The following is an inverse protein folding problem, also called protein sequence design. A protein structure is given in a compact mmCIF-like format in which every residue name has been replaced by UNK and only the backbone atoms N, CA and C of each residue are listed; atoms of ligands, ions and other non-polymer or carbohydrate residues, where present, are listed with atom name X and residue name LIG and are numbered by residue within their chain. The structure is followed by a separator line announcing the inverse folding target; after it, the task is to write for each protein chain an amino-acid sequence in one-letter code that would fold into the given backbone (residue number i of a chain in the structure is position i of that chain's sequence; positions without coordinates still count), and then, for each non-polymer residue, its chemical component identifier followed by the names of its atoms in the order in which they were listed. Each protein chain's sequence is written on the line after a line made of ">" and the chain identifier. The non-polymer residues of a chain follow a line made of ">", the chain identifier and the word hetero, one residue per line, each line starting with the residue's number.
data_IF_522701357116
#
_entry.id   IF_522701357116
#
_cell.length_a   1.000
_cell.length_b   1.000
_cell.length_c   1.000
_cell.angle_alpha   90.00
_cell.angle_beta   90.00
_cell.angle_gamma   90.00
#
_symmetry.space_group_name_H-M   'P 1'
#
loop_
_entity.id
_entity.type
_entity.pdbx_description
1 polymer ?
#
# COMPACT_ATOMS: atom_id res chain seq x y z
N UNK A 1 -47.76 -36.92 -49.66
CA UNK A 1 -47.08 -36.15 -49.85
C UNK A 1 -47.27 -34.82 -49.53
N UNK A 2 -46.70 -34.26 -48.41
CA UNK A 2 -45.86 -33.50 -47.86
C UNK A 2 -45.52 -32.30 -48.53
N UNK A 3 -46.27 -31.16 -48.24
CA UNK A 3 -45.98 -29.82 -47.99
C UNK A 3 -45.55 -29.49 -46.74
N UNK A 4 -44.05 -28.99 -46.95
CA UNK A 4 -43.61 -28.51 -45.26
C UNK A 4 -43.87 -27.07 -44.57
N UNK A 5 -44.28 -27.31 -43.08
CA UNK A 5 -43.99 -26.16 -42.65
C UNK A 5 -42.39 -25.35 -42.40
N UNK A 6 -42.38 -24.14 -42.34
CA UNK A 6 -41.44 -23.19 -41.84
C UNK A 6 -41.67 -21.98 -41.93
N UNK A 7 -41.95 -21.99 -40.34
CA UNK A 7 -41.99 -21.07 -39.31
C UNK A 7 -41.27 -20.25 -39.01
N UNK A 8 -41.09 -19.06 -39.63
CA UNK A 8 -39.52 -18.15 -39.18
C UNK A 8 -40.05 -17.55 -37.96
N UNK A 9 -38.67 -17.73 -37.07
CA UNK A 9 -38.26 -17.45 -35.65
C UNK A 9 -37.42 -16.57 -36.06
N UNK A 10 -37.87 -15.01 -35.56
CA UNK A 10 -37.31 -13.69 -35.20
C UNK A 10 -36.72 -14.16 -33.83
N UNK A 11 -35.31 -14.15 -33.77
CA UNK A 11 -34.44 -14.27 -32.53
C UNK A 11 -34.56 -12.65 -32.26
N UNK A 12 -35.09 -12.08 -31.08
CA UNK A 12 -34.69 -10.84 -30.60
C UNK A 12 -33.56 -11.03 -29.32
N UNK A 13 -32.21 -9.97 -30.27
CA UNK A 13 -31.07 -9.90 -29.71
C UNK A 13 -31.39 -8.47 -28.56
N UNK A 14 -31.47 -8.67 -27.46
CA UNK A 14 -31.21 -8.42 -25.79
C UNK A 14 -29.98 -7.60 -25.79
N UNK A 15 -29.44 -6.74 -26.73
CA UNK A 15 -28.60 -5.81 -26.41
C UNK A 15 -28.54 -5.72 -24.73
N UNK A 16 -27.65 -6.40 -23.40
CA UNK A 16 -27.76 -5.56 -22.23
C UNK A 16 -26.40 -4.87 -22.13
N UNK A 17 -26.70 -3.99 -22.28
CA UNK A 17 -25.96 -2.40 -22.16
C UNK A 17 -24.87 -2.50 -20.09
N UNK A 18 -24.21 -4.03 -20.25
CA UNK A 18 -23.21 -3.36 -19.32
C UNK A 18 -22.69 -2.13 -18.88
N UNK A 19 -23.35 -0.97 -17.89
CA UNK A 19 -22.65 0.52 -17.47
C UNK A 19 -20.77 -0.37 -16.75
N UNK A 20 -20.04 0.87 -17.42
CA UNK A 20 -18.71 0.61 -16.93
C UNK A 20 -19.28 1.03 -15.68
N UNK A 21 -18.82 0.62 -14.61
CA UNK A 21 -19.09 0.94 -13.13
C UNK A 21 -17.55 1.64 -13.23
N UNK A 22 -17.58 3.08 -13.21
CA UNK A 22 -16.46 3.89 -12.95
C UNK A 22 -16.06 3.59 -11.39
N UNK A 23 -14.77 2.75 -11.22
CA UNK A 23 -14.16 3.24 -9.90
C UNK A 23 -13.59 4.49 -9.44
N UNK A 24 -14.24 5.23 -8.63
CA UNK A 24 -13.40 6.49 -8.45
C UNK A 24 -12.36 6.43 -7.71
N UNK A 25 -11.36 6.16 -8.61
CA UNK A 25 -9.75 5.97 -8.06
C UNK A 25 -9.69 7.52 -7.83
N UNK A 26 -9.64 7.95 -6.15
CA UNK A 26 -9.47 9.15 -5.95
C UNK A 26 -8.67 9.19 -5.33
N UNK A 27 -7.76 9.71 -6.29
CA UNK A 27 -6.05 9.82 -5.91
C UNK A 27 -6.37 11.32 -4.84
N UNK A 28 -6.58 11.00 -3.48
CA UNK A 28 -6.28 12.01 -2.36
C UNK A 28 -4.78 11.57 -2.15
N UNK A 29 -4.66 13.05 -2.31
CA UNK A 29 -2.84 13.28 -2.10
C UNK A 29 -3.01 13.62 -0.29
N UNK A 30 -3.35 12.37 0.39
CA UNK A 30 -2.74 11.89 1.66
C UNK A 30 -1.82 12.96 2.42
N UNK A 31 -1.96 13.56 2.97
CA UNK A 31 -0.72 14.50 3.75
C UNK A 31 -0.86 14.05 4.80
N UNK A 32 -0.49 12.25 5.60
CA UNK A 32 -0.55 11.60 6.60
C UNK A 32 0.48 11.68 6.74
N UNK A 33 1.00 11.66 7.93
CA UNK A 33 2.36 11.99 8.73
C UNK A 33 2.87 10.82 9.51
N UNK A 34 3.75 10.03 9.78
CA UNK A 34 4.45 8.95 10.48
C UNK A 34 5.81 9.15 10.75
N UNK A 35 5.48 9.67 12.07
CA UNK A 35 6.65 9.65 13.04
C UNK A 35 7.27 7.99 13.19
N UNK A 36 8.92 8.05 12.63
CA UNK A 36 9.34 7.14 12.88
C UNK A 36 10.99 7.29 13.86
N UNK A 37 11.13 6.79 14.16
CA UNK A 37 12.53 6.93 15.60
C UNK A 37 12.76 5.51 15.88
N UNK A 38 14.19 5.72 16.72
CA UNK A 38 15.12 4.30 16.53
C UNK A 38 16.13 3.88 15.18
N UNK A 39 15.94 4.65 14.12
CA UNK A 39 16.23 4.15 12.50
C UNK A 39 17.81 4.04 12.83
N UNK A 40 18.18 2.97 12.65
CA UNK A 40 19.49 2.22 12.19
C UNK A 40 19.55 1.67 11.14
N UNK A 41 21.09 1.63 10.58
CA UNK A 41 21.11 1.11 9.34
C UNK A 41 22.35 0.26 8.99
N UNK A 42 22.71 -0.66 9.12
CA UNK A 42 24.35 -1.31 9.36
C UNK A 42 24.15 -2.25 8.55
N UNK A 43 25.17 -2.23 7.68
CA UNK A 43 26.09 -2.98 5.94
C UNK A 43 27.13 -3.89 6.16
N UNK A 44 26.70 -4.79 5.83
CA UNK A 44 28.01 -5.63 5.56
C UNK A 44 28.01 -5.99 4.13
N UNK A 45 29.42 -6.38 3.72
CA UNK A 45 29.76 -6.63 2.44
C UNK A 45 28.38 -7.63 1.57
N UNK A 46 27.45 -8.43 2.38
CA UNK A 46 26.52 -9.38 1.31
C UNK A 46 25.52 -8.42 1.49
N UNK A 47 24.81 -8.04 2.23
CA UNK A 47 23.83 -6.81 2.58
C UNK A 47 23.43 -5.91 3.69
N UNK A 48 22.31 -4.77 3.54
CA UNK A 48 22.44 -4.17 4.68
C UNK A 48 20.83 -4.17 5.68
N UNK A 49 20.88 -4.63 6.81
CA UNK A 49 19.72 -4.39 7.72
C UNK A 49 19.30 -3.14 8.43
N UNK A 50 18.01 -3.19 8.43
CA UNK A 50 17.54 -2.20 9.01
C UNK A 50 16.84 -2.42 10.43
N UNK A 51 16.64 -0.95 10.89
CA UNK A 51 15.67 -1.03 12.44
C UNK A 51 15.14 0.13 12.49
N UNK A 52 13.46 0.00 12.85
CA UNK A 52 12.88 1.23 13.09
C UNK A 52 11.57 1.08 13.59
N UNK A 53 11.07 1.74 15.07
CA UNK A 53 9.60 1.65 14.77
C UNK A 53 8.79 2.78 14.47
N UNK A 54 7.61 2.69 14.25
CA UNK A 54 6.91 3.92 13.20
C UNK A 54 5.52 3.57 13.57
N UNK A 55 4.69 4.87 14.19
CA UNK A 55 3.88 5.55 14.59
C UNK A 55 2.72 6.17 13.54
N UNK A 56 1.61 5.96 13.78
CA UNK A 56 0.20 6.70 13.58
C UNK A 56 -1.04 6.76 14.10
N UNK A 57 -1.43 7.81 14.50
CA UNK A 57 -2.19 8.25 15.57
C UNK A 57 -3.50 7.76 14.77
N UNK A 58 -4.48 7.14 15.41
CA UNK A 58 -5.66 6.85 14.64
C UNK A 58 -6.95 7.46 14.24
N UNK A 59 -7.28 7.89 13.12
CA UNK A 59 -7.73 8.43 12.54
C UNK A 59 -9.20 8.09 12.40
N UNK A 60 -10.19 8.73 11.38
CA UNK A 60 -11.72 8.55 11.70
C UNK A 60 -12.05 7.48 10.76
N UNK A 61 -11.04 6.97 9.74
CA UNK A 61 -11.31 5.82 8.79
C UNK A 61 -9.94 4.70 8.80
N UNK A 62 -8.94 5.09 9.54
CA UNK A 62 -7.90 4.39 9.60
C UNK A 62 -7.09 3.95 10.73
N UNK A 63 -7.19 2.68 10.66
CA UNK A 63 -6.62 2.44 12.27
C UNK A 63 -5.14 3.07 12.33
N UNK A 64 -4.94 3.40 13.95
CA UNK A 64 -3.78 3.55 14.51
C UNK A 64 -2.81 2.31 14.51
N UNK A 65 -1.04 2.77 14.65
CA UNK A 65 -0.58 1.39 14.99
C UNK A 65 0.82 2.66 15.64
N UNK A 66 1.57 1.46 16.05
CA UNK A 66 2.92 1.33 16.60
C UNK A 66 3.43 0.14 16.61
N UNK A 67 4.27 0.18 15.94
CA UNK A 67 5.26 -1.10 14.97
C UNK A 67 6.34 -0.76 14.98
N UNK A 68 7.56 -2.12 15.41
CA UNK A 68 9.32 -2.07 14.45
C UNK A 68 8.79 -2.56 13.81
N UNK A 69 9.47 -2.60 13.01
CA UNK A 69 10.48 -2.93 11.34
C UNK A 69 11.44 -2.98 11.12
N UNK A 70 11.80 -4.63 11.01
CA UNK A 70 13.21 -5.55 10.58
C UNK A 70 13.30 -5.75 9.76
N UNK A 71 14.21 -6.16 9.03
CA UNK A 71 14.53 -6.15 7.77
C UNK A 71 15.99 -5.90 7.19
N UNK A 72 15.92 -6.16 5.62
CA UNK A 72 17.28 -6.01 5.06
C UNK A 72 16.90 -5.72 3.41
N UNK A 73 17.76 -5.40 2.88
CA UNK A 73 17.85 -4.95 1.39
C UNK A 73 18.44 -6.31 0.31
N UNK A 74 18.68 -7.36 0.89
CA UNK A 74 18.88 -8.37 -0.22
C UNK A 74 17.96 -8.82 -1.00
N UNK A 75 16.81 -9.08 -0.62
CA UNK A 75 15.13 -9.47 -1.43
C UNK A 75 14.90 -8.20 -2.05
N UNK A 76 15.39 -6.68 -1.76
CA UNK A 76 14.66 -5.67 -2.09
C UNK A 76 13.31 -5.32 -1.81
N UNK A 77 12.55 -6.84 -1.20
CA UNK A 77 11.09 -7.05 -1.09
C UNK A 77 10.63 -6.40 0.28
N UNK A 78 9.25 -6.34 0.64
CA UNK A 78 8.36 -5.58 1.51
C UNK A 78 8.62 -6.25 2.94
N UNK A 79 9.28 -6.32 3.87
CA UNK A 79 9.72 -6.97 5.23
C UNK A 79 7.87 -6.65 6.27
N UNK A 80 7.28 -7.49 6.24
CA UNK A 80 6.26 -7.25 7.60
C UNK A 80 7.20 -6.78 8.90
N UNK A 81 6.52 -5.99 9.43
CA UNK A 81 6.83 -5.55 10.37
C UNK A 81 5.95 -6.15 12.36
N UNK A 82 6.62 -5.88 12.99
CA UNK A 82 6.03 -6.66 14.06
C UNK A 82 4.42 -6.64 14.07
N UNK A 83 3.56 -5.69 13.69
CA UNK A 83 2.52 -5.49 12.94
C UNK A 83 1.96 -5.98 11.63
N UNK A 84 1.55 -6.89 11.34
CA UNK A 84 1.58 -7.71 9.94
C UNK A 84 0.26 -6.71 8.94
N UNK A 85 -0.11 -5.60 9.64
CA UNK A 85 -0.95 -4.78 8.73
C UNK A 85 0.02 -3.32 7.93
N UNK A 86 0.95 -3.29 8.37
CA UNK A 86 2.59 -2.77 8.36
C UNK A 86 3.75 -3.46 7.84
N UNK A 87 4.42 -3.11 6.87
CA UNK A 87 5.50 -3.95 5.82
C UNK A 87 6.37 -2.20 5.63
N UNK A 88 7.55 -2.50 5.72
CA UNK A 88 8.64 -1.64 5.51
C UNK A 88 9.43 -2.25 4.28
N UNK A 89 10.58 -1.17 3.85
CA UNK A 89 11.54 -1.88 3.44
C UNK A 89 12.08 -0.57 3.04
N UNK A 90 13.89 -0.56 3.02
CA UNK A 90 15.06 0.51 2.69
C UNK A 90 15.18 0.29 1.05
N UNK A 91 15.48 1.55 0.81
CA UNK A 91 16.34 1.49 -0.67
C UNK A 91 17.99 2.29 -0.88
N UNK A 92 18.74 2.08 -0.79
CA UNK A 92 19.69 2.69 -1.19
C UNK A 92 19.79 4.03 -2.21
N UNK A 93 20.28 4.85 -1.50
CA UNK A 93 20.48 6.17 -2.06
C UNK A 93 21.91 6.92 -2.23
N UNK A 94 22.23 7.78 -2.71
CA UNK A 94 23.41 8.55 -2.65
C UNK A 94 24.05 8.48 -1.56
N UNK A 95 25.09 7.67 -1.36
CA UNK A 95 25.73 7.49 0.24
C UNK A 95 25.81 9.16 1.15
N UNK A 96 25.71 9.44 2.29
CA UNK A 96 24.61 8.01 3.33
C UNK A 96 23.19 7.88 3.43
N UNK A 97 23.01 8.08 2.26
CA UNK A 97 20.90 8.46 2.53
C UNK A 97 20.71 7.14 1.70
N UNK A 98 19.46 7.12 2.61
CA UNK A 98 18.19 5.80 2.05
C UNK A 98 17.00 6.67 2.49
N UNK A 99 16.11 5.61 1.35
CA UNK A 99 14.72 5.80 1.08
C UNK A 99 14.28 4.52 2.23
N UNK A 100 13.46 5.17 3.30
CA UNK A 100 12.36 4.45 4.13
C UNK A 100 10.75 4.47 3.63
N UNK A 101 10.84 2.95 2.92
CA UNK A 101 9.51 2.99 2.74
C UNK A 101 8.14 2.36 3.83
N UNK A 102 7.41 2.76 4.15
CA UNK A 102 6.58 2.53 4.85
C UNK A 102 5.00 1.72 4.40
N UNK A 103 4.25 0.64 4.30
CA UNK A 103 3.14 0.55 3.59
C UNK A 103 2.18 0.12 5.18
N UNK A 104 0.93 0.65 5.03
CA UNK A 104 -0.10 0.27 5.80
C UNK A 104 -1.09 -0.31 5.13
N UNK A 105 -1.60 -1.75 5.28
CA UNK A 105 -3.00 -2.25 4.70
C UNK A 105 -3.73 -2.45 5.66
N UNK A 106 -4.98 -2.02 5.73
CA UNK A 106 -6.19 -1.86 6.61
C UNK A 106 -7.08 -1.78 6.01
N UNK A 107 -8.29 -2.88 6.69
CA UNK A 107 -9.70 -2.23 6.39
C UNK A 107 -10.51 -0.97 6.75
N UNK A 108 -11.00 -0.77 6.03
CA UNK A 108 -11.60 0.67 6.22
C UNK A 108 -12.46 0.52 7.90
N UNK A 109 -12.82 1.90 8.20
CA UNK A 109 -13.38 1.33 9.60
C UNK A 109 -14.91 0.99 10.05
N UNK A 110 -15.39 1.65 8.54
CA UNK A 110 -16.64 1.27 8.71
C UNK A 110 -17.28 -0.17 7.59
N UNK A 111 -15.88 -0.79 7.64
CA UNK A 111 -15.96 -2.53 6.89
C UNK A 111 -16.89 -2.43 5.62
N UNK A 112 -16.70 -1.38 4.94
CA UNK A 112 -17.45 -1.44 3.84
C UNK A 112 -15.94 -2.04 2.59
N UNK A 113 -14.60 -1.28 2.76
CA UNK A 113 -13.35 -1.92 2.12
C UNK A 113 -12.37 -2.05 2.86
N UNK A 114 -11.19 -2.28 1.79
CA UNK A 114 -9.40 -2.22 2.19
C UNK A 114 -9.03 -0.65 1.75
N UNK A 115 -8.02 -0.41 2.04
CA UNK A 115 -6.81 0.81 2.10
C UNK A 115 -5.81 0.48 2.03
N UNK A 116 -4.76 0.28 1.21
CA UNK A 116 -3.60 0.81 1.43
C UNK A 116 -2.58 1.45 1.33
N UNK A 117 -2.28 2.32 2.44
CA UNK A 117 -1.30 3.60 2.35
C UNK A 117 0.18 2.97 2.30
N UNK A 118 1.10 4.26 0.92
CA UNK A 118 2.51 4.21 0.88
C UNK A 118 3.13 5.36 1.54
N UNK A 119 3.64 5.22 2.56
CA UNK A 119 4.73 6.77 2.89
C UNK A 119 6.49 6.63 2.91
N UNK A 120 7.13 7.43 2.57
CA UNK A 120 8.59 7.13 2.25
C UNK A 120 8.80 9.03 3.00
N UNK A 121 10.47 8.70 3.32
CA UNK A 121 11.09 9.54 3.64
C UNK A 121 12.64 9.41 2.66
N UNK A 122 13.29 10.50 2.38
CA UNK A 122 15.01 10.35 2.14
C UNK A 122 15.23 10.46 3.77
N UNK A 123 16.81 9.92 4.50
CA UNK A 123 16.60 10.16 5.76
C UNK A 123 18.76 9.51 6.21
N UNK A 124 19.36 10.17 6.54
CA UNK A 124 20.92 9.74 6.61
C UNK A 124 20.83 9.10 7.72
N UNK A 125 21.87 8.25 7.20
CA UNK A 125 22.26 6.34 8.22
C UNK A 125 22.55 7.04 9.66
N UNK A 126 22.65 8.64 10.33
CA UNK A 126 23.40 8.53 11.15
C UNK A 126 21.33 9.38 11.91
N UNK A 127 20.48 9.62 11.49
CA UNK A 127 19.30 10.41 11.84
C UNK A 127 18.36 9.29 12.39
N UNK A 128 17.85 9.48 13.69
CA UNK A 128 17.22 8.62 14.42
C UNK A 128 15.96 8.52 14.29
N UNK A 129 15.50 9.83 14.01
CA UNK A 129 13.92 10.36 14.01
C UNK A 129 14.08 10.84 12.78
N UNK A 130 12.82 10.77 12.32
CA UNK A 130 12.48 11.50 11.09
C UNK A 130 10.87 11.16 10.87
N UNK A 131 9.92 11.72 9.80
CA UNK A 131 8.82 11.42 9.41
C UNK A 131 8.84 10.94 7.85
N UNK A 132 7.63 10.05 7.83
CA UNK A 132 7.48 9.33 6.25
C UNK A 132 6.53 9.99 6.24
N UNK A 133 6.16 10.69 4.99
CA UNK A 133 5.14 11.05 4.10
C UNK A 133 3.93 10.26 3.91
N UNK A 134 2.72 9.81 3.63
CA UNK A 134 2.00 9.40 3.04
C UNK A 134 1.91 10.15 1.50
N UNK A 135 2.55 9.43 0.51
CA UNK A 135 2.11 9.63 -0.82
C UNK A 135 1.58 9.02 -1.78
N UNK A 136 0.92 7.96 -1.32
CA UNK A 136 -0.13 7.59 -2.15
C UNK A 136 -1.14 6.59 -1.37
N UNK A 137 -2.14 6.74 -2.01
CA UNK A 137 -3.23 5.68 -1.31
C UNK A 137 -3.87 4.76 -2.18
N UNK A 138 -3.97 3.74 -1.99
CA UNK A 138 -4.92 2.58 -2.81
C UNK A 138 -5.84 1.75 -1.87
N UNK A 139 -6.96 1.82 -2.35
CA UNK A 139 -8.46 1.17 -1.78
C UNK A 139 -9.76 0.87 -2.64
N UNK A 140 -10.35 0.20 -2.68
CA UNK A 140 -12.04 0.20 -2.80
C UNK A 140 -12.72 0.99 -1.55
N UNK A 141 -13.34 1.71 -1.39
CA UNK A 141 -14.60 2.08 -0.87
C UNK A 141 -15.53 1.54 -1.51
#
# INVERSE_FOLDING_TARGET
>A
MQLKSTTLLMALATLTTASPITTKRTTEIATDNWPVSGFSVGCSPAACAYKFTVTRATGSTNPGFNTTCEGNDYTSDWHSCADSSVSARIVPKISPFWEADVMHRYDTLNQEGWAQAFANATVEDTVSKFIVTVYHIEGVE
#
